data_IF_462646304411
#
_entry.id   IF_462646304411
#
_cell.length_a   1.000
_cell.length_b   1.000
_cell.length_c   1.000
_cell.angle_alpha   90.00
_cell.angle_beta   90.00
_cell.angle_gamma   90.00
#
_symmetry.space_group_name_H-M   'P 1'
#
loop_
_entity.id
_entity.type
_entity.pdbx_description
1 polymer ?
#
# COMPACT_ATOMS: atom_id res chain seq x y z
N UNK A 1 6.71 -0.44 9.50
CA UNK A 1 5.13 -0.06 9.73
C UNK A 1 4.13 0.87 9.64
N UNK A 2 4.57 2.14 10.14
CA UNK A 2 4.06 3.53 9.84
C UNK A 2 4.04 3.75 8.27
N UNK A 3 2.97 4.32 7.89
CA UNK A 3 3.17 5.26 6.61
C UNK A 3 1.81 4.24 5.46
N UNK A 4 0.78 5.20 5.25
CA UNK A 4 -0.10 5.20 4.40
C UNK A 4 1.30 4.98 2.86
N UNK A 5 0.20 4.04 1.84
CA UNK A 5 1.02 3.67 0.35
C UNK A 5 -0.16 3.65 -0.64
N UNK A 6 0.47 4.81 -1.46
CA UNK A 6 -0.46 4.32 -2.79
C UNK A 6 -0.41 3.32 -3.82
N UNK A 7 -1.37 3.31 -4.34
CA UNK A 7 -1.49 1.92 -5.13
C UNK A 7 -0.57 2.00 -6.24
N UNK A 8 -0.27 2.99 -6.26
CA UNK A 8 1.38 3.19 -7.15
C UNK A 8 2.42 2.88 -6.89
N UNK A 9 2.79 2.89 -5.96
CA UNK A 9 4.39 2.41 -5.21
C UNK A 9 4.38 0.56 -4.80
N UNK A 10 2.74 -0.32 -4.98
CA UNK A 10 2.32 -1.13 -3.96
C UNK A 10 2.75 -2.28 -5.60
N UNK A 11 1.86 -1.90 -6.77
CA UNK A 11 2.25 -2.78 -7.75
C UNK A 11 3.51 -2.53 -8.40
N UNK A 12 4.17 -1.62 -8.40
CA UNK A 12 5.68 -2.21 -9.31
C UNK A 12 6.59 -3.21 -8.00
N UNK A 13 6.20 -3.39 -7.21
CA UNK A 13 6.78 -4.01 -6.09
C UNK A 13 6.58 -5.05 -6.02
N UNK A 14 5.02 -6.01 -6.61
CA UNK A 14 4.41 -6.63 -6.32
C UNK A 14 4.66 -7.42 -7.84
N UNK A 15 5.56 -6.96 -8.70
CA UNK A 15 5.60 -7.38 -10.34
C UNK A 15 4.69 -7.66 -10.99
N UNK A 16 3.31 -7.85 -10.39
CA UNK A 16 1.75 -7.79 -11.13
C UNK A 16 1.19 -6.62 -11.66
N UNK A 17 0.41 -6.59 -12.52
CA UNK A 17 -0.74 -5.72 -12.84
C UNK A 17 -1.29 -4.92 -11.62
N UNK A 18 -1.76 -3.65 -11.96
CA UNK A 18 -2.80 -2.79 -10.86
C UNK A 18 -3.46 -3.36 -10.64
N UNK A 19 -4.66 -3.46 -11.73
CA UNK A 19 -5.80 -4.47 -11.67
C UNK A 19 -6.00 -5.73 -10.92
N UNK A 20 -5.04 -6.66 -11.05
CA UNK A 20 -4.76 -7.83 -9.84
C UNK A 20 -4.33 -7.11 -8.40
N UNK A 21 -3.36 -6.38 -8.24
CA UNK A 21 -3.18 -5.83 -7.01
C UNK A 21 -3.95 -4.76 -6.42
N UNK A 22 -5.10 -4.14 -7.01
CA UNK A 22 -6.32 -3.52 -6.65
C UNK A 22 -7.45 -4.77 -6.17
N UNK A 23 -7.65 -5.71 -6.69
CA UNK A 23 -8.58 -6.66 -6.54
C UNK A 23 -7.95 -7.45 -4.83
N UNK A 24 -6.65 -7.35 -5.52
CA UNK A 24 -6.49 -8.79 -3.77
C UNK A 24 -6.06 -7.31 -2.75
N UNK A 25 -5.67 -5.84 -2.87
CA UNK A 25 -6.08 -4.67 -1.84
C UNK A 25 -7.52 -4.88 -1.40
N UNK A 26 -8.53 -4.84 -2.11
CA UNK A 26 -10.20 -5.05 -1.71
C UNK A 26 -10.65 -5.82 -0.78
N UNK A 27 -9.60 -7.28 -1.32
CA UNK A 27 -10.00 -8.44 -0.39
C UNK A 27 -9.47 -8.55 1.27
N UNK A 28 -8.23 -7.41 0.90
CA UNK A 28 -7.43 -7.25 2.86
C UNK A 28 -8.21 -6.26 3.15
N UNK A 29 -8.89 -5.32 2.60
CA UNK A 29 -9.38 -4.10 2.94
C UNK A 29 -11.00 -5.07 3.76
N UNK A 30 -11.82 -6.15 2.78
CA UNK A 30 -12.86 -6.54 2.96
C UNK A 30 -12.32 -7.50 4.48
N UNK A 31 -11.45 -7.90 4.57
CA UNK A 31 -10.88 -8.64 5.73
C UNK A 31 -10.72 -7.96 6.78
N UNK A 32 -10.32 -6.77 7.03
CA UNK A 32 -10.51 -5.64 8.07
C UNK A 32 -8.94 -6.05 8.08
N UNK A 33 -7.74 -6.32 7.60
CA UNK A 33 -6.47 -6.38 7.56
C UNK A 33 -5.87 -4.81 7.29
N UNK A 34 -6.14 -4.08 6.28
CA UNK A 34 -5.98 -2.71 5.55
C UNK A 34 -7.29 -1.82 5.70
N UNK A 35 -6.92 -0.65 5.68
CA UNK A 35 -7.59 0.71 5.45
C UNK A 35 -7.32 1.18 4.20
N UNK A 36 -8.22 1.68 3.44
CA UNK A 36 -7.67 2.90 2.28
C UNK A 36 -7.97 4.00 2.64
N UNK A 37 -7.84 5.00 2.30
CA UNK A 37 -7.86 6.10 1.94
C UNK A 37 -8.07 6.97 0.74
N UNK A 38 -8.78 7.61 0.42
CA UNK A 38 -9.22 8.52 -0.94
C UNK A 38 -8.31 9.88 -1.25
N UNK A 39 -7.15 10.21 -1.65
CA UNK A 39 -6.61 11.34 -1.95
C UNK A 39 -6.52 11.55 -3.03
N UNK A 40 -7.69 12.70 -3.73
CA UNK A 40 -8.19 13.21 -5.50
C UNK A 40 -8.27 11.55 -5.85
N UNK A 41 -7.58 11.38 -7.14
CA UNK A 41 -7.46 10.51 -8.08
C UNK A 41 -6.56 9.35 -7.94
N UNK A 42 -6.30 9.70 -6.76
CA UNK A 42 -4.75 8.09 -5.73
C UNK A 42 -5.92 7.84 -4.22
N UNK A 43 -5.71 6.39 -4.10
CA UNK A 43 -5.92 5.36 -2.93
C UNK A 43 -4.91 5.07 -2.56
N UNK A 44 -4.87 5.64 -1.20
CA UNK A 44 -3.75 5.37 0.09
C UNK A 44 -4.30 3.85 0.78
N UNK A 45 -3.13 3.35 1.32
CA UNK A 45 -3.58 1.62 2.22
C UNK A 45 -2.56 1.89 2.89
N UNK A 46 -2.90 1.47 4.16
CA UNK A 46 -2.59 1.50 5.68
C UNK A 46 -2.93 0.13 6.21
N UNK A 47 -1.73 -0.12 7.00
CA UNK A 47 -2.19 -1.42 7.93
C UNK A 47 -2.77 -1.00 9.10
N UNK A 48 -4.31 -1.41 9.84
CA UNK A 48 -5.14 -1.01 10.56
C UNK A 48 -4.93 -1.92 11.60
N UNK A 49 -4.98 -3.19 11.60
CA UNK A 49 -5.11 -4.51 12.10
C UNK A 49 -3.35 -4.92 12.72
N UNK A 50 -3.34 -4.27 14.49
CA UNK A 50 -2.61 -4.99 15.29
C UNK A 50 -1.95 -6.57 14.89
N UNK A 51 -2.83 -7.13 14.73
CA UNK A 51 -2.34 -8.60 14.47
C UNK A 51 -1.58 -8.73 13.73
N UNK A 52 -1.77 -7.90 12.27
CA UNK A 52 -0.85 -7.87 10.86
C UNK A 52 0.51 -7.43 11.39
N UNK A 53 0.47 -6.58 12.23
CA UNK A 53 2.02 -5.79 13.07
C UNK A 53 2.45 -7.09 13.74
N UNK A 54 1.58 -7.78 14.74
CA UNK A 54 2.41 -9.09 15.41
C UNK A 54 2.70 -10.11 14.56
N UNK A 55 2.10 -10.06 13.25
CA UNK A 55 2.48 -11.48 12.71
C UNK A 55 4.03 -11.27 11.72
N UNK A 56 3.65 -9.87 11.18
CA UNK A 56 5.18 -9.83 10.75
C UNK A 56 6.55 -9.43 11.69
N UNK A 57 5.93 -9.18 12.70
CA UNK A 57 6.78 -9.15 13.78
C UNK A 57 7.56 -10.73 14.49
N UNK A 58 6.34 -11.60 14.53
CA UNK A 58 6.54 -12.95 14.40
C UNK A 58 7.50 -13.43 13.64
N UNK A 59 7.32 -13.45 12.47
CA UNK A 59 8.00 -13.71 10.92
C UNK A 59 9.19 -13.19 11.07
N UNK A 60 9.93 -11.96 11.77
CA UNK A 60 11.19 -11.52 11.84
C UNK A 60 11.23 -10.14 11.19
N UNK A 61 10.52 -9.81 10.36
CA UNK A 61 10.26 -8.56 9.66
C UNK A 61 10.10 -7.30 10.54
N UNK A 62 11.66 -7.18 11.40
CA UNK A 62 11.87 -6.16 12.08
C UNK A 62 12.20 -4.62 11.80
N UNK A 63 12.46 -4.64 10.49
CA UNK A 63 12.36 -3.42 9.79
C UNK A 63 11.42 -3.86 8.45
N UNK A 64 10.27 -3.26 8.36
CA UNK A 64 9.52 -3.07 7.01
C UNK A 64 9.84 -1.87 6.02
N UNK A 65 11.25 -1.43 5.64
CA UNK A 65 11.38 -0.82 4.52
C UNK A 65 10.68 -0.50 4.08
N UNK A 66 9.54 0.26 3.83
CA UNK A 66 8.34 1.21 3.34
C UNK A 66 8.94 2.14 2.78
N UNK A 67 10.16 2.43 2.42
CA UNK A 67 10.78 3.84 1.57
C UNK A 67 9.59 4.54 1.00
N UNK A 68 9.87 5.97 2.53
CA UNK A 68 9.12 7.29 2.27
C UNK A 68 9.66 7.78 0.84
N UNK A 69 9.16 7.42 -0.12
CA UNK A 69 9.16 8.46 -1.40
C UNK A 69 7.96 8.93 -2.09
N UNK A 70 7.76 10.25 -1.44
CA UNK A 70 6.62 10.94 -2.13
C UNK A 70 6.75 10.63 -3.53
N UNK A 71 5.79 10.40 -4.24
CA UNK A 71 5.10 9.79 -5.68
C UNK A 71 3.84 10.35 -5.94
N UNK A 72 4.07 11.50 -6.81
CA UNK A 72 2.86 12.40 -7.62
C UNK A 72 2.29 13.52 -6.89
N UNK A 73 3.22 14.76 -6.75
CA UNK A 73 2.72 15.63 -7.23
C UNK A 73 2.58 15.94 -8.85
N UNK A 74 1.37 16.16 -9.39
CA UNK A 74 1.02 16.08 -11.12
C UNK A 74 2.58 16.37 -11.55
N UNK A 75 2.91 16.41 -12.60
CA UNK A 75 3.27 16.97 -13.99
C UNK A 75 3.07 15.91 -15.10
N UNK A 76 2.02 16.74 -15.86
CA UNK A 76 1.87 16.70 -17.31
C UNK A 76 3.35 17.05 -17.87
N UNK A 77 3.82 15.74 -18.69
CA UNK A 77 4.31 16.27 -19.54
C UNK A 77 4.33 15.60 -21.08
N UNK A 78 3.73 15.76 -22.02
CA UNK A 78 3.32 15.99 -23.21
C UNK A 78 4.62 15.87 -23.87
N UNK A 79 5.17 14.85 -24.34
CA UNK A 79 5.73 15.22 -25.77
C UNK A 79 6.18 13.51 -26.65
#
# INVERSE_FOLDING_TARGET
LDGEKCVCEIFPKVKRTQSTVSTQLSTLEKAGLIQSRRHGKKIFYKIKNPVVCNVFKALGYSKGILLKKTCCMQEREKK
#
